data_IF_180631341479
#
_entry.id   IF_180631341479
#
_cell.length_a   1.000
_cell.length_b   1.000
_cell.length_c   1.000
_cell.angle_alpha   90.00
_cell.angle_beta   90.00
_cell.angle_gamma   90.00
#
_symmetry.space_group_name_H-M   'P 1'
#
loop_
_entity.id
_entity.type
_entity.pdbx_description
1 polymer ?
#
# COMPACT_ATOMS: atom_id res chain seq x y z
N UNK A 1 -2.30 -24.21 -1.24
CA UNK A 1 -3.50 -23.87 -0.79
C UNK A 1 -3.62 -21.96 -0.52
N UNK A 2 -2.67 -21.49 0.23
CA UNK A 2 -1.95 -19.97 -0.03
C UNK A 2 -2.15 -19.32 -1.03
N UNK A 3 -1.70 -20.23 -2.84
CA UNK A 3 -1.31 -19.06 -3.54
C UNK A 3 -2.54 -18.49 -4.42
N UNK A 4 -3.86 -18.81 -3.95
CA UNK A 4 -5.21 -17.96 -4.44
C UNK A 4 -5.48 -16.74 -3.72
N UNK A 5 -5.30 -16.86 -2.43
CA UNK A 5 -5.64 -16.10 -1.36
C UNK A 5 -4.30 -14.52 -1.76
N UNK A 6 -2.47 -15.05 -1.69
CA UNK A 6 -1.52 -14.44 -2.09
C UNK A 6 -2.12 -13.54 -3.26
N UNK A 7 -2.49 -14.34 -4.67
CA UNK A 7 -2.85 -13.57 -5.68
C UNK A 7 -4.42 -12.22 -5.88
N UNK A 8 -4.90 -12.62 -4.92
CA UNK A 8 -6.17 -11.68 -4.34
C UNK A 8 -5.71 -10.47 -3.40
N UNK A 9 -4.92 -10.72 -2.85
CA UNK A 9 -3.93 -9.49 -2.60
C UNK A 9 -3.19 -8.76 -3.38
N UNK A 10 -2.86 -9.41 -4.09
CA UNK A 10 -1.91 -8.74 -5.48
C UNK A 10 -2.67 -8.07 -6.33
N UNK A 11 -4.04 -8.30 -6.13
CA UNK A 11 -4.89 -7.66 -7.61
C UNK A 11 -5.33 -6.50 -6.64
N UNK A 12 -5.45 -6.52 -5.59
CA UNK A 12 -6.17 -5.39 -4.00
C UNK A 12 -5.53 -4.24 -4.53
N UNK A 13 -4.04 -4.92 -4.03
CA UNK A 13 -2.65 -3.78 -4.22
C UNK A 13 -2.56 -3.04 -5.78
N UNK A 14 -2.38 -3.96 -6.55
CA UNK A 14 -2.68 -3.42 -8.14
C UNK A 14 -3.88 -2.40 -8.43
N UNK A 15 -5.27 -2.56 -7.85
CA UNK A 15 -5.72 -1.51 -7.42
C UNK A 15 -6.09 -0.17 -6.62
N UNK A 16 -4.84 -0.48 -5.63
CA UNK A 16 -4.31 0.71 -5.32
C UNK A 16 -3.66 1.86 -5.91
N UNK A 17 -3.20 1.76 -7.42
CA UNK A 17 -2.62 2.29 -8.42
C UNK A 17 -3.36 3.17 -8.85
N UNK A 18 -5.03 2.59 -9.23
CA UNK A 18 -5.62 3.46 -9.69
C UNK A 18 -6.77 4.69 -8.69
N UNK A 19 -6.45 3.93 -7.67
CA UNK A 19 -7.08 5.11 -6.71
C UNK A 19 -6.21 6.07 -6.72
N UNK A 20 -4.81 6.15 -6.36
CA UNK A 20 -4.02 7.16 -6.48
C UNK A 20 -3.72 7.93 -7.17
N UNK A 21 -4.32 7.31 -9.09
CA UNK A 21 -4.44 8.08 -9.97
C UNK A 21 -5.39 9.23 -9.47
N UNK A 22 -6.33 8.63 -9.08
CA UNK A 22 -7.80 9.64 -9.02
C UNK A 22 -7.56 10.40 -7.58
N UNK A 23 -6.83 10.07 -6.80
CA UNK A 23 -6.48 11.12 -5.90
C UNK A 23 -5.64 12.00 -6.37
N UNK A 24 -4.63 12.21 -7.48
CA UNK A 24 -3.90 12.77 -8.11
C UNK A 24 -4.77 14.13 -9.19
N UNK A 25 -5.73 12.94 -9.45
CA UNK A 25 -6.79 13.86 -10.92
C UNK A 25 -7.52 14.69 -9.79
N UNK A 26 -8.09 14.38 -8.39
CA UNK A 26 -8.85 14.59 -7.79
C UNK A 26 -8.06 16.52 -7.11
N UNK A 27 -6.84 16.35 -6.58
CA UNK A 27 -5.76 17.03 -6.39
C UNK A 27 -5.63 18.24 -6.62
N UNK A 28 -4.90 17.90 -8.26
CA UNK A 28 -5.03 18.74 -9.49
C UNK A 28 -6.54 19.89 -9.98
N UNK A 29 -7.44 19.08 -9.94
CA UNK A 29 -9.11 19.34 -10.54
C UNK A 29 -9.42 20.75 -9.04
N UNK A 30 -8.99 20.36 -7.53
CA UNK A 30 -8.79 21.38 -6.46
C UNK A 30 -8.02 21.74 -6.29
N UNK A 31 -6.88 22.27 -6.89
CA UNK A 31 -5.41 23.41 -6.91
C UNK A 31 -5.07 23.06 -5.42
N UNK A 32 -4.53 21.71 -4.91
CA UNK A 32 -4.24 21.38 -3.87
C UNK A 32 -3.09 20.30 -4.36
N UNK A 33 -1.66 20.70 -3.18
CA UNK A 33 -1.11 19.27 -3.49
C UNK A 33 -1.51 17.98 -3.07
N UNK A 34 -0.94 16.76 -3.65
CA UNK A 34 -1.54 15.57 -3.63
C UNK A 34 -0.70 14.87 -2.04
N UNK A 35 0.15 15.68 -1.82
CA UNK A 35 0.79 15.27 -0.51
C UNK A 35 0.08 15.59 0.71
N UNK A 36 -1.45 16.26 0.78
CA UNK A 36 -2.06 16.64 1.41
C UNK A 36 -2.62 14.95 1.97
N UNK A 37 -3.24 14.21 0.91
CA UNK A 37 -3.65 13.41 0.59
C UNK A 37 -2.69 12.07 1.46
N UNK A 38 -1.31 12.39 1.16
CA UNK A 38 -0.63 11.11 1.27
C UNK A 38 -0.38 11.03 2.53
N UNK A 39 -0.94 12.47 3.05
CA UNK A 39 -0.26 13.26 4.93
C UNK A 39 -1.88 12.80 5.83
N UNK A 40 -2.88 12.81 5.10
CA UNK A 40 -4.27 12.69 5.85
C UNK A 40 -4.49 11.35 6.46
N UNK A 41 -4.90 11.54 7.82
CA UNK A 41 -5.19 10.24 8.68
C UNK A 41 -6.22 10.16 9.22
N UNK A 42 -7.08 9.24 9.47
CA UNK A 42 -8.54 8.79 9.85
C UNK A 42 -9.13 8.97 10.96
N UNK A 43 -7.89 8.82 12.34
CA UNK A 43 -7.82 9.37 13.44
C UNK A 43 -6.48 9.50 14.01
N UNK A 44 -6.18 10.44 15.09
CA UNK A 44 -5.43 11.44 15.51
C UNK A 44 -4.29 10.57 15.27
N UNK A 45 -4.26 9.05 15.80
CA UNK A 45 -3.64 7.62 16.54
C UNK A 45 -3.20 6.75 15.07
N UNK A 46 -3.98 6.96 13.91
CA UNK A 46 -3.44 6.47 13.34
C UNK A 46 -2.21 7.27 12.02
N UNK A 47 -1.47 6.07 11.82
CA UNK A 47 -0.54 6.49 10.78
C UNK A 47 -1.19 7.04 9.55
N UNK A 48 -0.60 7.92 8.14
CA UNK A 48 -1.61 8.62 7.38
C UNK A 48 -1.54 7.94 6.21
N UNK A 49 -1.90 8.17 5.22
CA UNK A 49 -2.09 7.12 4.19
C UNK A 49 -1.07 6.77 3.47
N UNK A 50 0.33 7.33 3.71
CA UNK A 50 1.35 6.94 3.06
C UNK A 50 1.69 5.53 3.75
N UNK A 51 1.64 6.10 5.30
CA UNK A 51 1.98 4.60 5.90
C UNK A 51 1.22 3.39 5.46
N UNK A 52 -0.13 3.84 5.53
CA UNK A 52 -1.00 2.19 5.22
C UNK A 52 -0.77 1.74 4.08
N UNK A 53 -0.10 2.57 3.23
CA UNK A 53 -0.14 1.96 1.52
C UNK A 53 1.33 1.37 1.98
N UNK A 54 2.76 1.61 2.49
CA UNK A 54 3.63 1.01 2.92
C UNK A 54 3.32 -0.50 3.83
N UNK A 55 2.68 -0.50 5.02
CA UNK A 55 2.22 -1.56 5.53
C UNK A 55 1.53 -2.52 4.49
N UNK A 56 0.21 -1.95 3.79
CA UNK A 56 -0.54 -3.23 3.02
C UNK A 56 0.80 -3.38 1.93
N UNK A 57 1.87 -3.08 1.52
CA UNK A 57 2.61 -4.32 0.81
C UNK A 57 3.91 -5.07 1.38
N UNK A 58 3.94 -4.11 2.69
CA UNK A 58 5.22 -4.91 3.51
C UNK A 58 4.03 -6.60 3.89
N UNK A 59 3.36 -6.34 4.19
CA UNK A 59 1.89 -7.52 4.94
C UNK A 59 2.27 -8.29 3.91
N UNK A 60 2.18 -7.73 2.17
CA UNK A 60 1.90 -8.59 1.42
C UNK A 60 3.54 -9.07 1.29
N UNK A 61 4.35 -8.57 1.01
CA UNK A 61 5.53 -9.34 1.00
C UNK A 61 6.01 -10.57 2.28
N UNK A 62 5.30 -9.81 3.43
CA UNK A 62 6.21 -10.80 4.39
C UNK A 62 4.67 -11.63 4.49
N UNK A 63 3.88 -11.44 3.67
CA UNK A 63 2.95 -12.52 3.96
C UNK A 63 2.96 -13.90 2.87
N UNK A 64 3.39 -13.10 1.80
CA UNK A 64 3.89 -14.19 0.54
C UNK A 64 5.08 -14.80 1.28
N UNK A 65 6.53 -14.05 1.52
CA UNK A 65 7.15 -15.13 1.85
C UNK A 65 7.05 -16.71 2.69
N UNK A 66 6.23 -16.17 3.60
CA UNK A 66 5.35 -16.87 5.12
C UNK A 66 4.72 -18.08 4.47
N UNK A 67 4.31 -17.59 4.02
CA UNK A 67 3.37 -19.03 3.39
C UNK A 67 3.91 -20.21 1.93
N UNK A 68 4.84 -19.23 1.26
CA UNK A 68 5.50 -19.74 0.65
C UNK A 68 7.12 -20.81 0.86
N UNK A 69 7.05 -20.35 2.17
CA UNK A 69 8.40 -21.07 2.97
C UNK A 69 9.94 -20.51 2.32
N UNK A 70 9.51 -19.15 1.60
CA UNK A 70 10.80 -18.20 1.62
C UNK A 70 11.66 -18.23 2.48
N UNK A 71 12.70 -17.99 2.89
CA UNK A 71 13.00 -16.81 3.97
C UNK A 71 12.87 -15.25 2.82
N UNK A 72 12.51 -14.33 4.31
CA UNK A 72 12.52 -12.93 3.27
C UNK A 72 13.62 -12.42 2.84
N UNK A 73 13.73 -11.79 1.65
CA UNK A 73 14.50 -11.20 0.70
C UNK A 73 14.74 -10.14 2.30
N UNK A 74 16.07 -10.15 2.71
CA UNK A 74 16.51 -9.25 3.50
C UNK A 74 16.65 -7.95 2.48
N UNK A 75 15.75 -6.96 2.73
CA UNK A 75 16.24 -5.46 1.71
C UNK A 75 16.84 -5.04 3.19
N UNK A 76 18.50 -4.37 2.87
CA UNK A 76 19.20 -3.32 3.63
C UNK A 76 18.66 -2.26 3.18
N UNK A 77 17.28 -1.83 4.04
CA UNK A 77 17.34 -0.29 4.18
C UNK A 77 18.76 0.35 4.92
N UNK A 78 19.08 1.44 4.07
CA UNK A 78 20.24 2.08 4.35
C UNK A 78 19.97 3.39 4.07
#
# INVERSE_FOLDING_TARGET
MYARAIAQCVEAVRTMEKYLDKAERFASAKKFDVAVLLSTRLAPDTGGLLYQIQGAFDYLKGGAVWLSGQQPPQHEDN
#
